data_IF_742614751147
#
_entry.id   IF_742614751147
#
_cell.length_a   1.000
_cell.length_b   1.000
_cell.length_c   1.000
_cell.angle_alpha   90.00
_cell.angle_beta   90.00
_cell.angle_gamma   90.00
#
_symmetry.space_group_name_H-M   'P 1'
#
loop_
_entity.id
_entity.type
_entity.pdbx_description
1 polymer ?
#
# COMPACT_ATOMS: atom_id res chain seq x y z
N UNK A 1 -19.42 -12.47 -9.96
CA UNK A 1 -18.54 -13.36 -10.68
C UNK A 1 -19.90 -13.98 -11.79
N UNK A 2 -19.15 -13.53 -12.99
CA UNK A 2 -20.04 -14.00 -14.15
C UNK A 2 -19.38 -15.39 -14.62
N UNK A 3 -19.85 -16.21 -15.12
CA UNK A 3 -19.21 -17.63 -16.47
C UNK A 3 -17.98 -16.74 -17.22
N UNK A 4 -18.63 -15.59 -17.79
CA UNK A 4 -17.48 -15.08 -18.08
C UNK A 4 -16.19 -14.21 -17.71
N UNK A 5 -16.32 -14.03 -16.49
CA UNK A 5 -15.23 -13.75 -15.66
C UNK A 5 -14.20 -14.61 -15.46
N UNK A 6 -15.11 -15.96 -14.64
CA UNK A 6 -14.40 -17.11 -14.84
C UNK A 6 -13.64 -17.78 -15.65
N UNK A 7 -14.17 -17.87 -16.89
CA UNK A 7 -13.70 -18.16 -17.96
C UNK A 7 -12.30 -17.57 -17.98
N UNK A 8 -12.06 -15.99 -17.94
CA UNK A 8 -11.03 -15.22 -18.48
C UNK A 8 -10.04 -15.53 -17.04
N UNK A 9 -10.85 -15.56 -15.84
CA UNK A 9 -9.41 -15.67 -14.90
C UNK A 9 -8.56 -17.15 -14.89
N UNK A 10 -9.72 -18.50 -15.67
CA UNK A 10 -8.81 -20.02 -15.85
C UNK A 10 -8.38 -19.63 -17.53
N UNK A 11 -8.32 -18.43 -18.39
CA UNK A 11 -7.80 -18.39 -19.47
C UNK A 11 -8.40 -19.53 -20.66
N UNK A 12 -9.80 -20.22 -20.48
CA UNK A 12 -10.04 -21.28 -21.44
C UNK A 12 -10.84 -19.92 -22.59
N UNK A 13 -9.76 -19.59 -23.60
CA UNK A 13 -10.13 -19.10 -24.81
C UNK A 13 -11.71 -19.41 -25.45
N UNK A 14 -11.67 -21.03 -26.05
CA UNK A 14 -12.44 -21.92 -26.50
C UNK A 14 -14.15 -21.36 -25.58
N UNK A 15 -14.32 -21.22 -24.09
CA UNK A 15 -15.58 -21.07 -23.45
C UNK A 15 -15.60 -19.91 -23.61
N UNK A 16 -14.30 -18.72 -23.34
CA UNK A 16 -15.11 -16.98 -23.57
C UNK A 16 -15.51 -16.80 -25.00
N UNK A 17 -15.49 -17.40 -26.21
CA UNK A 17 -15.13 -17.13 -27.44
C UNK A 17 -16.97 -17.71 -27.63
N UNK A 18 -17.88 -18.85 -27.13
CA UNK A 18 -19.04 -19.42 -26.60
C UNK A 18 -19.84 -18.69 -25.94
N UNK A 19 -19.14 -18.01 -24.95
CA UNK A 19 -20.12 -17.18 -23.69
C UNK A 19 -20.47 -15.91 -24.72
N UNK A 20 -19.17 -15.02 -25.28
CA UNK A 20 -19.42 -14.19 -26.31
C UNK A 20 -20.60 -13.81 -27.13
N UNK A 21 -20.12 -15.40 -27.97
CA UNK A 21 -21.49 -15.03 -28.86
C UNK A 21 -23.12 -15.21 -28.60
N UNK A 22 -22.96 -16.47 -27.69
CA UNK A 22 -24.04 -16.34 -26.67
C UNK A 22 -24.72 -15.01 -25.92
N UNK A 23 -24.11 -14.04 -26.25
CA UNK A 23 -24.43 -12.69 -26.00
C UNK A 23 -23.94 -12.33 -24.36
N UNK A 24 -23.04 -13.04 -24.11
CA UNK A 24 -22.46 -12.66 -22.30
C UNK A 24 -22.43 -11.25 -22.40
N UNK A 25 -22.62 -10.29 -21.32
CA UNK A 25 -21.93 -9.28 -21.24
C UNK A 25 -20.78 -8.95 -21.16
N UNK A 26 -19.54 -8.18 -21.88
CA UNK A 26 -18.67 -8.34 -21.68
C UNK A 26 -18.35 -7.34 -19.98
N UNK A 27 -18.64 -6.37 -20.18
CA UNK A 27 -18.76 -5.35 -18.98
C UNK A 27 -19.69 -5.60 -17.69
N UNK A 28 -20.23 -6.59 -16.99
CA UNK A 28 -21.19 -7.20 -16.44
C UNK A 28 -20.09 -6.90 -15.19
N UNK A 29 -20.59 -6.25 -13.93
CA UNK A 29 -20.24 -5.72 -12.83
C UNK A 29 -19.42 -7.14 -11.84
N UNK A 30 -18.54 -6.81 -11.96
CA UNK A 30 -17.74 -7.98 -11.33
C UNK A 30 -18.54 -8.40 -9.47
N UNK A 31 -19.60 -7.40 -9.41
CA UNK A 31 -20.35 -8.48 -8.57
C UNK A 31 -19.49 -8.40 -6.73
N UNK A 32 -20.31 -7.91 -5.82
CA UNK A 32 -20.16 -8.01 -4.83
C UNK A 32 -18.77 -6.70 -4.37
N UNK A 33 -18.15 -7.10 -3.08
CA UNK A 33 -16.75 -6.55 -2.49
C UNK A 33 -15.60 -6.81 -2.92
N UNK A 34 -15.24 -8.13 -3.59
CA UNK A 34 -14.33 -8.76 -4.59
C UNK A 34 -14.31 -8.86 -5.54
N UNK A 35 -14.98 -8.41 -6.46
CA UNK A 35 -15.22 -8.67 -7.73
C UNK A 35 -14.34 -8.27 -8.43
N UNK A 36 -13.81 -8.73 -9.37
CA UNK A 36 -13.08 -8.65 -11.16
C UNK A 36 -14.17 -8.74 -12.27
N UNK A 37 -13.35 -7.82 -13.12
CA UNK A 37 -14.38 -7.37 -14.21
C UNK A 37 -14.14 -8.48 -15.26
N UNK A 38 -14.30 -9.00 -16.06
CA UNK A 38 -13.43 -10.13 -17.54
C UNK A 38 -12.22 -9.68 -17.71
N UNK A 39 -12.21 -8.50 -17.87
CA UNK A 39 -10.79 -7.88 -18.24
C UNK A 39 -9.59 -7.86 -17.12
N UNK A 40 -10.33 -7.46 -15.92
CA UNK A 40 -8.90 -7.72 -14.54
C UNK A 40 -8.95 -8.61 -14.01
N UNK A 41 -9.94 -10.18 -14.37
CA UNK A 41 -9.40 -11.48 -14.17
C UNK A 41 -8.56 -11.61 -15.37
N UNK A 42 -8.95 -11.62 -16.44
CA UNK A 42 -7.58 -11.75 -17.14
C UNK A 42 -6.41 -11.51 -17.09
N UNK A 43 -6.22 -10.13 -16.88
CA UNK A 43 -4.75 -9.31 -16.71
C UNK A 43 -4.32 -9.73 -15.55
N UNK A 44 -5.13 -10.20 -13.83
CA UNK A 44 -4.54 -10.98 -12.79
C UNK A 44 -3.85 -12.46 -12.59
N UNK A 45 -4.42 -12.76 -14.03
CA UNK A 45 -4.16 -14.19 -14.23
C UNK A 45 -3.23 -14.20 -15.09
N UNK A 46 -2.71 -12.87 -15.95
CA UNK A 46 -1.60 -12.85 -17.11
C UNK A 46 -1.97 -13.36 -18.38
N UNK A 47 -3.20 -13.53 -18.81
CA UNK A 47 -3.73 -14.31 -20.35
C UNK A 47 -3.80 -12.93 -20.91
N UNK A 48 -2.55 -12.80 -21.57
CA UNK A 48 -2.23 -11.15 -22.45
C UNK A 48 -3.18 -11.27 -23.57
N UNK A 49 -3.17 -12.48 -24.13
CA UNK A 49 -4.17 -12.80 -25.05
C UNK A 49 -5.77 -12.85 -25.16
N UNK A 50 -5.81 -12.98 -24.33
CA UNK A 50 -7.82 -12.43 -23.70
C UNK A 50 -7.59 -11.33 -23.45
N UNK A 51 -6.89 -10.74 -22.32
CA UNK A 51 -6.78 -9.21 -22.79
C UNK A 51 -6.95 -8.17 -23.98
N UNK A 52 -6.04 -8.87 -25.01
CA UNK A 52 -5.52 -7.69 -26.13
C UNK A 52 -7.21 -8.07 -26.82
N UNK A 53 -8.16 -9.54 -26.63
CA UNK A 53 -9.28 -10.31 -27.32
C UNK A 53 -10.84 -9.44 -26.79
N UNK A 54 -10.20 -8.96 -25.52
CA UNK A 54 -11.55 -8.61 -24.87
C UNK A 54 -11.58 -6.77 -24.99
N UNK A 55 -10.12 -6.36 -25.07
CA UNK A 55 -10.27 -4.58 -25.57
C UNK A 55 -11.12 -4.84 -26.99
N UNK A 56 -10.48 -5.61 -27.75
CA UNK A 56 -10.56 -5.34 -29.00
C UNK A 56 -12.27 -5.81 -29.72
N UNK A 57 -12.91 -6.34 -28.23
CA UNK A 57 -14.61 -6.83 -28.53
C UNK A 57 -15.05 -5.76 -27.47
N UNK A 58 -14.26 -4.52 -27.21
CA UNK A 58 -15.18 -3.34 -26.29
C UNK A 58 -15.25 -3.58 -24.61
N UNK A 59 -14.25 -4.14 -23.97
CA UNK A 59 -14.34 -4.37 -22.98
C UNK A 59 -13.75 -2.92 -22.43
N UNK A 60 -14.04 -2.45 -21.01
CA UNK A 60 -14.00 -0.83 -20.79
C UNK A 60 -12.95 -1.21 -19.80
N UNK A 61 -11.76 -0.30 -20.57
CA UNK A 61 -10.63 -0.87 -19.59
C UNK A 61 -10.32 0.01 -18.19
N UNK A 62 -11.14 0.80 -18.18
CA UNK A 62 -11.19 1.50 -16.80
C UNK A 62 -12.20 1.08 -15.80
N UNK A 63 -12.79 -0.51 -16.22
CA UNK A 63 -14.04 -0.74 -15.43
C UNK A 63 -13.29 -1.59 -14.06
N UNK A 64 -13.86 -0.90 -12.98
CA UNK A 64 -13.83 -1.26 -11.67
C UNK A 64 -14.43 -3.07 -11.52
N UNK A 65 -13.69 -3.65 -11.22
CA UNK A 65 -14.02 -5.02 -11.03
C UNK A 65 -15.06 -5.04 -9.25
N UNK A 66 -14.40 -4.04 -8.48
CA UNK A 66 -15.39 -3.71 -7.15
C UNK A 66 -15.26 -2.51 -7.19
N UNK A 67 -16.39 -1.78 -6.51
CA UNK A 67 -16.84 -0.44 -6.39
C UNK A 67 -16.08 0.07 -4.73
N UNK A 68 -16.00 -1.07 -3.85
CA UNK A 68 -14.78 -0.13 -2.96
C UNK A 68 -13.73 0.07 -2.98
N UNK A 69 -12.19 -0.98 -3.35
CA UNK A 69 -10.98 -1.02 -4.12
C UNK A 69 -10.92 -0.91 -5.14
N UNK A 70 -11.81 -0.16 -6.00
CA UNK A 70 -11.33 0.17 -7.15
C UNK A 70 -10.10 -0.32 -7.94
N UNK A 71 -10.56 -1.96 -8.09
CA UNK A 71 -9.47 -2.83 -8.53
C UNK A 71 -9.80 -2.78 -10.36
N UNK A 72 -8.79 -2.08 -10.97
CA UNK A 72 -8.67 -2.43 -12.44
C UNK A 72 -7.67 -3.75 -13.39
N UNK A 73 -8.15 -3.70 -15.03
CA UNK A 73 -7.08 -4.47 -15.14
C UNK A 73 -5.72 -3.67 -14.92
N UNK A 74 -5.20 -2.71 -15.18
CA UNK A 74 -4.07 -1.85 -14.84
C UNK A 74 -3.34 -2.40 -13.10
N UNK A 75 -4.42 -2.78 -12.27
CA UNK A 75 -3.82 -3.03 -10.62
C UNK A 75 -3.95 -4.41 -11.36
N UNK A 76 -4.37 -5.73 -11.40
CA UNK A 76 -4.24 -6.47 -12.00
C UNK A 76 -2.91 -6.89 -12.40
N UNK A 77 -3.10 -6.27 -13.49
CA UNK A 77 -1.48 -6.42 -14.39
C UNK A 77 -0.29 -5.87 -13.70
N UNK A 78 -0.44 -5.04 -12.63
CA UNK A 78 0.99 -4.56 -11.89
C UNK A 78 0.96 -5.47 -10.49
N UNK A 79 -0.70 -6.44 -9.81
CA UNK A 79 0.00 -7.23 -9.28
C UNK A 79 0.54 -8.54 -9.34
N UNK A 80 0.35 -8.96 -10.57
CA UNK A 80 1.08 -10.25 -11.54
C UNK A 80 2.76 -9.68 -11.85
N UNK A 81 2.99 -8.74 -12.03
CA UNK A 81 4.09 -8.32 -12.55
C UNK A 81 4.48 -8.17 -13.90
N UNK A 82 3.71 -8.21 -14.70
CA UNK A 82 3.57 -8.03 -16.31
C UNK A 82 3.62 -6.97 -17.04
N UNK A 83 4.99 -6.30 -17.31
CA UNK A 83 5.52 -5.30 -17.52
C UNK A 83 4.84 -5.02 -19.13
N UNK A 84 4.48 -5.96 -19.79
CA UNK A 84 4.75 -5.76 -21.23
C UNK A 84 2.84 -6.02 -21.21
N UNK A 85 1.84 -6.10 -20.43
CA UNK A 85 1.08 -6.27 -20.07
C UNK A 85 0.23 -4.56 -19.19
N UNK A 86 1.48 -3.82 -18.48
CA UNK A 86 1.03 -2.50 -18.07
C UNK A 86 1.19 -1.72 -19.16
N UNK A 87 2.71 -2.05 -20.14
CA UNK A 87 2.05 -1.20 -20.76
C UNK A 87 1.78 -0.95 -22.14
N UNK A 88 1.09 -2.12 -22.44
CA UNK A 88 -0.44 -2.37 -23.06
C UNK A 88 -1.26 -1.38 -22.73
N UNK A 89 -1.81 -1.72 -21.27
CA UNK A 89 -2.78 -1.76 -21.04
C UNK A 89 -2.57 0.27 -21.02
N UNK A 90 -2.04 0.61 -20.95
CA UNK A 90 -1.56 2.19 -20.19
C UNK A 90 -1.40 3.12 -21.93
N UNK A 91 -1.42 1.67 -22.65
CA UNK A 91 -0.85 2.69 -24.12
C UNK A 91 -2.14 2.31 -24.97
N UNK A 92 -3.45 1.68 -24.32
CA UNK A 92 -4.92 1.41 -24.98
C UNK A 92 -5.82 2.31 -24.39
N UNK A 93 -5.35 3.36 -23.13
CA UNK A 93 -6.24 4.62 -22.44
C UNK A 93 -6.38 4.38 -21.48
N UNK A 94 -5.63 2.92 -20.08
CA UNK A 94 -5.57 2.42 -18.62
C UNK A 94 -5.54 3.91 -18.05
N UNK A 95 -6.63 4.35 -17.24
CA UNK A 95 -6.27 5.51 -16.85
C UNK A 95 -4.97 5.43 -15.40
N UNK A 96 -3.83 5.84 -15.69
CA UNK A 96 -2.42 6.12 -14.55
C UNK A 96 -2.86 7.26 -13.73
N UNK A 97 -4.24 7.68 -13.71
CA UNK A 97 -4.19 8.48 -12.73
C UNK A 97 -5.26 8.46 -12.00
N UNK A 98 -6.08 9.67 -10.83
CA UNK A 98 -7.18 10.00 -9.86
C UNK A 98 -6.94 8.48 -9.11
N UNK A 99 -8.13 8.05 -8.77
CA UNK A 99 -8.35 6.57 -7.67
C UNK A 99 -7.45 5.15 -8.56
N UNK A 100 -7.74 5.24 -9.73
CA UNK A 100 -7.09 4.09 -10.56
C UNK A 100 -5.60 4.12 -10.54
N UNK A 101 -4.81 4.97 -10.73
CA UNK A 101 -3.34 5.45 -10.93
C UNK A 101 -3.05 4.91 -9.55
N UNK A 102 -3.53 6.04 -8.66
CA UNK A 102 -3.27 5.36 -7.56
C UNK A 102 -2.88 4.33 -6.60
N UNK A 103 -4.40 3.42 -7.19
CA UNK A 103 -4.32 2.15 -6.56
C UNK A 103 -3.02 1.05 -7.27
N UNK A 104 -3.04 1.15 -8.36
CA UNK A 104 -2.05 0.81 -8.92
C UNK A 104 -0.68 1.18 -8.23
N UNK A 105 -0.36 2.29 -8.40
CA UNK A 105 0.85 2.75 -8.18
C UNK A 105 1.33 2.07 -5.86
N UNK A 106 0.42 2.29 -5.21
CA UNK A 106 0.15 1.56 -4.02
C UNK A 106 0.46 0.42 -4.04
N UNK A 107 -0.21 -0.33 -5.07
CA UNK A 107 -0.20 -2.14 -4.45
C UNK A 107 1.41 -2.41 -5.24
N UNK A 108 2.15 -1.37 -6.15
CA UNK A 108 3.84 -1.78 -6.18
C UNK A 108 4.22 -1.17 -5.30
N UNK A 109 4.02 -0.46 -4.67
CA UNK A 109 5.00 0.45 -3.45
C UNK A 109 4.82 -0.99 -2.31
N UNK A 110 3.77 -1.39 -1.83
CA UNK A 110 3.38 -2.08 -0.92
C UNK A 110 4.25 -3.26 -0.76
N UNK A 111 4.59 -3.63 -2.02
CA UNK A 111 4.97 -4.97 -2.41
C UNK A 111 6.30 -5.34 -2.67
N UNK A 112 7.03 -3.99 -2.66
CA UNK A 112 8.58 -3.14 -3.27
C UNK A 112 9.03 -3.80 -4.49
N UNK A 113 7.95 -3.49 -5.27
CA UNK A 113 8.21 -3.54 -6.80
C UNK A 113 8.80 -1.99 -7.21
N UNK A 114 9.74 -2.09 -7.13
CA UNK A 114 10.68 -0.69 -7.46
C UNK A 114 10.29 -0.82 -9.21
N UNK A 115 10.34 -1.53 -9.77
CA UNK A 115 10.64 -1.82 -11.31
C UNK A 115 9.14 -1.05 -11.74
N UNK A 116 7.89 -1.41 -11.11
CA UNK A 116 6.71 -1.40 -11.60
C UNK A 116 6.62 0.36 -11.19
N UNK A 117 6.72 0.24 -9.94
CA UNK A 117 6.46 1.68 -9.68
C UNK A 117 7.51 2.68 -10.55
N UNK A 118 8.85 2.43 -10.86
CA UNK A 118 9.51 3.45 -11.93
C UNK A 118 8.66 3.12 -13.14
N UNK A 119 8.00 2.58 -13.66
CA UNK A 119 7.52 2.52 -15.10
C UNK A 119 6.14 2.84 -14.80
N UNK A 120 5.22 3.11 -13.77
CA UNK A 120 3.86 3.57 -13.80
C UNK A 120 4.06 5.52 -13.31
N UNK A 121 5.34 5.51 -12.69
CA UNK A 121 5.77 7.44 -12.59
C UNK A 121 6.45 7.37 -13.90
N UNK A 122 6.72 7.22 -14.84
CA UNK A 122 7.20 7.01 -16.53
C UNK A 122 6.27 7.07 -16.98
N UNK A 123 5.32 6.99 -16.78
CA UNK A 123 3.50 6.51 -17.85
C UNK A 123 3.16 7.84 -17.34
N UNK A 124 3.01 8.32 -16.18
CA UNK A 124 2.73 9.53 -15.68
C UNK A 124 2.13 9.57 -14.39
N UNK A 125 1.92 8.40 -13.63
CA UNK A 125 1.06 8.46 -12.56
C UNK A 125 1.83 9.35 -10.68
N UNK A 126 0.55 9.70 -10.57
CA UNK A 126 0.63 10.94 -9.51
C UNK A 126 1.30 10.67 -8.66
N UNK A 127 2.91 10.91 -8.68
CA UNK A 127 3.63 10.56 -6.88
C UNK A 127 3.16 11.12 -5.68
N UNK A 128 2.56 12.29 -5.79
CA UNK A 128 1.36 12.80 -4.62
C UNK A 128 0.19 12.48 -4.87
N UNK A 129 -0.61 11.89 -5.70
CA UNK A 129 -1.91 11.51 -5.74
C UNK A 129 -2.17 11.10 -4.06
N UNK A 130 -3.53 11.51 -3.56
CA UNK A 130 -4.10 11.72 -2.56
C UNK A 130 -5.33 10.92 -2.56
N UNK A 131 -5.50 9.88 -1.98
CA UNK A 131 -6.88 8.83 -2.19
C UNK A 131 -7.51 8.59 -0.80
N UNK A 132 -8.61 8.99 0.15
CA UNK A 132 -9.10 8.18 1.28
C UNK A 132 -7.86 9.15 2.18
N UNK A 133 -6.91 10.36 2.30
CA UNK A 133 -6.05 10.49 3.13
C UNK A 133 -4.83 10.39 3.01
N UNK A 134 -4.63 9.03 2.29
CA UNK A 134 -3.75 8.12 2.44
C UNK A 134 -2.47 8.18 1.09
N UNK A 135 -1.67 8.77 1.01
CA UNK A 135 -0.71 9.03 -0.36
C UNK A 135 0.48 7.99 -0.22
N UNK A 136 1.08 8.00 -1.58
CA UNK A 136 2.04 6.57 -1.66
C UNK A 136 3.26 6.85 -0.66
N UNK A 137 3.83 7.91 -0.52
CA UNK A 137 4.69 7.85 0.45
C UNK A 137 4.39 6.95 1.87
N UNK A 138 3.42 6.84 2.27
CA UNK A 138 2.58 6.40 3.24
C UNK A 138 2.60 5.14 3.41
N UNK A 139 2.56 4.19 2.38
CA UNK A 139 2.60 2.70 2.35
C UNK A 139 4.30 2.74 1.96
N UNK A 140 5.75 3.35 1.61
CA UNK A 140 6.93 2.95 1.56
C UNK A 140 6.91 1.72 2.51
N UNK A 141 7.97 1.03 2.18
CA UNK A 141 8.31 -0.48 2.77
C UNK A 141 9.85 -0.57 2.93
N UNK A 142 10.90 -0.12 1.85
CA UNK A 142 11.83 0.27 1.53
C UNK A 142 12.52 1.34 1.42
N UNK A 143 14.00 1.77 1.75
CA UNK A 143 14.74 2.81 1.57
C UNK A 143 14.64 2.88 -0.48
N UNK A 144 15.11 1.81 -1.11
CA UNK A 144 15.05 2.18 -2.29
C UNK A 144 13.65 2.54 -3.01
N UNK A 145 12.69 1.71 -2.15
CA UNK A 145 11.47 2.41 -3.11
C UNK A 145 11.24 4.21 -3.04
N UNK A 146 11.39 4.45 -1.48
CA UNK A 146 11.49 5.99 -0.90
C UNK A 146 12.13 6.90 -1.67
N UNK A 147 13.73 6.40 -2.10
CA UNK A 147 14.40 7.17 -3.13
C UNK A 147 13.73 7.27 -4.43
N UNK A 148 13.35 6.32 -4.95
CA UNK A 148 12.81 6.41 -6.29
C UNK A 148 12.04 7.45 -6.36
N UNK A 149 10.91 7.29 -4.98
CA UNK A 149 9.10 8.02 -4.89
C UNK A 149 9.73 9.89 -4.93
N UNK A 150 10.92 10.34 -4.34
CA UNK A 150 11.62 11.18 -3.97
C UNK A 150 12.47 11.36 -5.03
N UNK A 151 13.09 11.01 -5.92
CA UNK A 151 13.23 11.18 -7.17
C UNK A 151 12.39 11.60 -8.52
N UNK A 152 10.77 10.82 -7.67
CA UNK A 152 10.00 11.70 -9.22
C UNK A 152 9.31 12.83 -7.97
N UNK A 153 9.51 13.55 -7.23
CA UNK A 153 9.35 14.43 -6.54
C UNK A 153 8.00 14.31 -5.48
N UNK A 154 8.27 12.98 -4.80
CA UNK A 154 7.36 12.79 -3.27
C UNK A 154 7.29 13.87 -2.51
N UNK A 155 6.06 14.18 -1.73
CA UNK A 155 6.28 15.12 -0.77
C UNK A 155 6.18 13.67 0.47
N UNK A 156 7.66 13.82 1.45
CA UNK A 156 7.83 13.09 1.85
C UNK A 156 7.17 13.28 3.42
N UNK A 157 6.85 14.95 3.52
CA UNK A 157 6.27 15.01 5.04
C UNK A 157 4.96 15.10 4.94
N UNK A 158 4.10 14.14 4.23
CA UNK A 158 2.75 14.49 4.16
C UNK A 158 2.10 13.98 5.53
N UNK A 159 0.96 14.78 6.27
CA UNK A 159 -0.10 14.01 7.17
C UNK A 159 -0.53 13.11 6.04
N UNK A 160 -0.89 12.28 7.04
CA UNK A 160 -2.52 11.40 6.71
C UNK A 160 -3.77 11.29 7.16
N UNK A 161 -4.68 11.34 6.05
CA UNK A 161 -5.80 12.30 6.93
C UNK A 161 -7.01 11.04 6.90
N UNK A 162 -6.86 10.16 8.24
CA UNK A 162 -7.76 9.29 7.99
C UNK A 162 -7.66 8.81 9.60
N UNK A 163 -8.68 8.79 10.50
CA UNK A 163 -8.68 8.53 11.75
C UNK A 163 -7.74 6.99 12.47
N UNK A 164 -7.37 6.69 11.20
CA UNK A 164 -6.23 5.24 11.42
C UNK A 164 -5.04 5.78 10.72
N UNK A 165 -4.83 6.93 10.00
CA UNK A 165 -3.85 6.81 9.46
C UNK A 165 -2.45 6.93 10.00
N UNK A 166 -1.40 6.80 9.26
CA UNK A 166 -0.09 7.22 10.23
C UNK A 166 1.16 7.82 9.04
N UNK A 167 2.08 8.92 8.91
CA UNK A 167 3.03 8.98 8.43
C UNK A 167 3.85 8.37 7.71
N UNK A 168 4.60 8.32 6.83
CA UNK A 168 5.66 7.37 6.23
C UNK A 168 6.88 7.12 7.33
N UNK A 169 7.45 8.06 8.64
CA UNK A 169 8.23 8.14 9.48
C UNK A 169 7.26 7.08 10.59
N UNK A 170 6.25 7.20 10.92
CA UNK A 170 5.24 6.47 12.54
C UNK A 170 4.84 5.11 11.15
N UNK A 171 4.85 4.87 10.21
CA UNK A 171 4.88 3.71 9.50
C UNK A 171 6.06 2.91 9.45
N UNK A 172 7.35 3.08 9.22
CA UNK A 172 8.23 2.76 9.04
C UNK A 172 8.81 2.05 10.70
N UNK A 173 8.60 3.60 11.43
CA UNK A 173 8.33 2.51 13.30
C UNK A 173 8.11 1.70 14.00
N UNK A 174 6.67 1.60 13.35
CA UNK A 174 5.76 0.31 13.24
C UNK A 174 5.98 -0.52 12.83
N UNK A 175 6.90 -0.45 11.72
CA UNK A 175 7.43 -2.18 11.32
C UNK A 175 9.00 -2.34 11.71
N UNK A 176 9.29 -1.33 12.52
CA UNK A 176 10.92 -1.59 13.04
C UNK A 176 11.91 -1.66 11.80
N UNK A 177 11.63 -0.70 10.75
CA UNK A 177 12.49 -0.53 9.63
C UNK A 177 13.55 0.92 10.01
N UNK A 178 14.47 0.25 10.82
CA UNK A 178 15.43 1.61 11.03
C UNK A 178 16.26 2.07 10.27
N UNK A 179 16.52 1.88 8.86
CA UNK A 179 17.30 2.37 7.63
C UNK A 179 16.56 3.27 7.05
N UNK A 180 14.78 2.38 7.19
CA UNK A 180 13.75 3.20 6.50
C UNK A 180 13.49 4.83 7.43
N UNK A 181 13.79 4.86 8.98
CA UNK A 181 13.76 5.90 9.40
C UNK A 181 14.35 6.31 9.73
N UNK A 182 16.08 6.21 9.14
CA UNK A 182 17.09 7.00 9.30
C UNK A 182 17.08 8.02 8.12
N UNK A 183 16.67 7.11 7.17
CA UNK A 183 16.22 8.06 5.43
C UNK A 183 15.06 8.70 5.63
N UNK A 184 13.87 8.56 6.18
CA UNK A 184 12.53 9.35 6.25
C UNK A 184 13.04 10.79 7.22
N UNK A 185 14.16 10.72 8.48
CA UNK A 185 14.47 11.86 8.81
C UNK A 185 15.47 12.72 8.28
N UNK A 186 16.40 11.73 7.70
CA UNK A 186 17.46 12.97 6.79
C UNK A 186 16.70 13.50 5.66
N UNK A 187 15.42 13.06 5.37
CA UNK A 187 14.69 13.66 4.12
C UNK A 187 14.03 14.99 4.84
N UNK A 188 14.19 14.93 6.25
CA UNK A 188 13.07 15.75 6.81
C UNK A 188 11.62 15.49 7.59
N UNK A 189 11.87 14.38 7.62
CA UNK A 189 10.46 14.21 8.03
C UNK A 189 10.20 14.62 9.66
N UNK A 190 8.97 15.51 9.68
CA UNK A 190 8.75 15.44 11.70
C UNK A 190 8.82 14.28 12.28
N UNK A 191 9.49 14.68 13.23
CA UNK A 191 9.53 13.70 14.26
C UNK A 191 8.64 12.95 15.06
N UNK A 192 8.31 14.78 15.43
CA UNK A 192 6.87 14.96 16.36
C UNK A 192 5.94 14.73 15.83
N UNK A 193 5.34 14.43 14.93
CA UNK A 193 4.04 14.53 14.13
C UNK A 193 3.18 13.68 15.20
N UNK A 194 2.21 14.22 15.28
CA UNK A 194 0.98 13.92 16.28
C UNK A 194 0.83 12.33 15.39
N UNK A 195 -0.01 11.32 16.35
CA UNK A 195 -0.54 10.12 15.83
C UNK A 195 -2.28 10.54 15.48
N UNK A 196 -3.08 10.19 14.85
CA UNK A 196 -4.46 10.38 14.06
C UNK A 196 -5.21 10.39 15.82
N UNK A 197 -6.63 11.09 15.84
CA UNK A 197 -7.80 11.01 17.28
C UNK A 197 -7.76 9.17 17.64
N UNK A 198 -7.35 8.30 16.50
CA UNK A 198 -7.87 6.81 17.22
C UNK A 198 -6.81 5.89 16.61
N UNK A 199 -6.84 5.48 18.22
CA UNK A 199 -5.36 4.28 17.76
C UNK A 199 -4.10 4.91 17.61
N UNK A 200 -3.94 6.18 17.20
CA UNK A 200 -2.84 7.13 16.98
C UNK A 200 -1.61 7.05 17.53
N UNK A 201 -0.26 7.08 17.00
CA UNK A 201 0.86 6.66 17.73
C UNK A 201 1.72 7.92 17.14
N UNK A 202 2.49 8.50 17.59
CA UNK A 202 3.84 9.31 17.59
C UNK A 202 5.27 7.95 16.64
N UNK A 203 6.09 8.96 16.28
CA UNK A 203 7.08 7.81 15.81
C UNK A 203 7.87 6.75 16.98
N UNK A 204 7.91 7.49 18.22
CA UNK A 204 8.37 6.67 19.41
C UNK A 204 7.32 5.85 19.74
N UNK A 205 6.31 5.67 19.75
CA UNK A 205 4.92 5.34 20.25
C UNK A 205 4.90 4.23 19.31
N UNK A 206 5.05 4.44 18.09
CA UNK A 206 4.93 3.57 16.79
C UNK A 206 6.14 2.14 17.17
N UNK A 207 7.46 2.73 16.92
CA UNK A 207 8.40 1.84 17.84
C UNK A 207 8.26 0.92 18.29
N UNK A 208 7.68 1.49 19.81
CA UNK A 208 7.77 0.76 20.98
C UNK A 208 6.33 -0.39 20.75
N UNK A 209 5.78 -0.23 19.50
CA UNK A 209 4.93 -1.84 19.32
C UNK A 209 5.71 -2.76 18.37
N UNK A 210 7.08 -2.01 18.06
CA UNK A 210 7.73 -3.18 16.85
C UNK A 210 8.81 -3.60 17.92
N UNK A 211 8.88 -4.98 17.48
CA UNK A 211 9.24 -6.02 18.34
C UNK A 211 9.96 -6.98 17.33
N UNK A 212 11.02 -7.89 17.67
CA UNK A 212 12.31 -6.95 18.30
C UNK A 212 13.27 -5.58 18.14
N UNK A 213 12.49 -5.01 16.86
CA UNK A 213 13.36 -4.35 15.80
C UNK A 213 13.14 -2.20 16.62
N UNK A 214 12.08 -2.75 17.20
CA UNK A 214 11.65 -1.54 17.75
C UNK A 214 12.70 -0.46 18.85
N UNK A 215 13.79 -1.09 19.34
CA UNK A 215 14.74 -0.26 20.69
C UNK A 215 15.69 -0.05 19.65
N UNK A 216 16.53 -0.62 18.76
CA UNK A 216 17.44 0.52 17.92
C UNK A 216 16.73 1.87 17.28
N UNK A 217 15.34 2.02 16.78
CA UNK A 217 14.91 3.02 16.60
C UNK A 217 14.33 4.13 17.60
N UNK A 218 13.74 3.41 18.46
CA UNK A 218 13.61 4.54 20.17
C UNK A 218 14.90 5.21 20.87
N UNK A 219 15.84 3.91 21.02
CA UNK A 219 17.18 4.93 21.22
C UNK A 219 17.81 5.92 20.07
N UNK A 220 17.29 5.06 18.76
CA UNK A 220 17.56 6.69 18.21
C UNK A 220 16.84 7.94 18.10
N UNK A 221 15.47 7.67 17.98
CA UNK A 221 14.21 9.16 18.26
C UNK A 221 14.71 9.60 19.79
N UNK A 222 15.10 9.27 21.05
CA UNK A 222 15.34 9.65 22.11
C UNK A 222 16.90 10.33 22.27
N UNK A 223 17.94 9.45 21.81
CA UNK A 223 19.36 9.70 22.09
C UNK A 223 19.92 11.32 21.32
N UNK A 224 19.46 10.64 20.08
CA UNK A 224 19.45 11.78 18.81
C UNK A 224 18.29 12.89 18.63
N UNK A 225 17.40 12.11 18.48
CA UNK A 225 16.25 13.85 18.62
C UNK A 225 14.83 14.09 19.77
N UNK A 226 15.84 13.97 21.10
CA UNK A 226 15.31 14.02 22.07
C UNK A 226 13.52 13.87 21.92
N UNK A 227 13.15 12.46 21.35
CA UNK A 227 11.53 12.24 21.57
C UNK A 227 10.93 12.54 23.14
N UNK A 228 10.12 12.71 23.10
CA UNK A 228 9.28 12.80 24.30
C UNK A 228 8.53 11.07 24.73
N UNK A 229 9.65 10.82 25.81
CA UNK A 229 9.18 9.04 26.25
C UNK A 229 7.62 9.17 26.68
N UNK A 230 7.16 10.10 27.42
CA UNK A 230 5.65 10.43 28.23
C UNK A 230 4.86 11.06 27.44
N UNK A 231 4.92 10.82 26.24
CA UNK A 231 4.10 11.72 25.16
C UNK A 231 2.39 10.98 25.47
N UNK A 232 1.94 12.03 25.80
CA UNK A 232 0.13 11.86 25.64
C UNK A 232 -0.14 10.72 24.83
N UNK A 233 -1.05 9.64 24.72
CA UNK A 233 -1.40 8.90 24.09
C UNK A 233 -2.87 9.58 23.25
N UNK A 234 -3.11 8.74 22.29
CA UNK A 234 -4.70 9.31 21.34
C UNK A 234 -5.75 9.45 22.03
N UNK A 235 -6.77 10.27 21.86
CA UNK A 235 -8.02 10.19 22.74
C UNK A 235 -8.98 9.03 22.92
N UNK A 236 -8.71 7.96 21.86
CA UNK A 236 -9.19 6.72 21.69
C UNK A 236 -8.35 6.03 21.63
N UNK A 237 -8.13 4.66 22.50
CA UNK A 237 -7.75 3.67 22.30
C UNK A 237 -6.22 3.94 22.12
N UNK A 238 -5.86 4.78 22.63
CA UNK A 238 -4.03 4.97 22.43
C UNK A 238 -3.28 4.61 23.44
N UNK A 239 -1.86 4.54 22.92
CA UNK A 239 -0.87 3.85 24.29
C UNK A 239 -0.25 5.07 24.42
N UNK A 240 0.55 5.16 25.64
CA UNK A 240 1.92 5.57 25.72
C UNK A 240 3.11 4.68 25.30
N UNK A 241 4.28 5.11 24.93
CA UNK A 241 5.56 4.20 24.79
C UNK A 241 5.50 2.90 25.73
N UNK A 242 5.85 3.31 26.64
CA UNK A 242 5.40 2.27 27.90
C UNK A 242 4.49 1.29 28.30
N UNK A 243 3.29 1.71 27.71
CA UNK A 243 2.40 1.12 27.63
C UNK A 243 2.60 0.16 26.41
N UNK A 244 2.68 0.24 25.24
CA UNK A 244 2.97 -0.07 24.09
C UNK A 244 3.77 -1.27 24.50
N UNK A 245 4.61 -1.29 24.76
CA UNK A 245 5.44 -1.75 25.40
C UNK A 245 5.34 -3.27 26.12
N UNK A 246 4.58 -2.77 26.96
CA UNK A 246 4.06 -3.69 27.99
C UNK A 246 3.04 -4.52 27.22
N UNK A 247 2.52 -3.86 26.50
CA UNK A 247 0.96 -4.63 25.61
C UNK A 247 1.71 -5.96 24.87
N UNK A 248 2.87 -5.18 24.26
CA UNK A 248 4.02 -6.16 23.12
C UNK A 248 4.17 -7.11 24.01
N UNK A 249 5.01 -7.42 25.10
CA UNK A 249 5.80 -7.79 25.80
C UNK A 249 4.60 -9.40 26.21
N UNK A 250 3.59 -8.65 26.86
CA UNK A 250 3.06 -9.33 27.58
C UNK A 250 1.88 -10.19 26.54
N UNK A 251 1.62 -9.88 25.77
CA UNK A 251 0.68 -10.55 24.68
C UNK A 251 1.32 -11.79 23.42
N UNK A 252 2.60 -10.80 22.88
CA UNK A 252 2.95 -11.86 22.01
C UNK A 252 4.46 -12.29 22.15
N UNK A 253 5.06 -11.98 23.38
CA UNK A 253 6.31 -12.53 23.95
C UNK A 253 6.83 -12.80 25.12
N UNK A 254 5.42 -13.28 25.67
CA UNK A 254 5.59 -13.83 27.18
C UNK A 254 6.62 -15.15 27.47
N UNK A 255 6.75 -15.72 26.56
CA UNK A 255 7.81 -17.04 26.30
C UNK A 255 9.18 -16.20 26.36
N UNK A 256 9.46 -15.53 25.76
CA UNK A 256 10.73 -15.20 25.87
C UNK A 256 11.20 -14.20 26.76
N UNK A 257 10.73 -13.79 27.97
CA UNK A 257 10.72 -12.49 29.14
C UNK A 257 12.14 -11.54 28.66
N UNK A 258 11.79 -11.03 26.89
CA UNK A 258 12.74 -10.11 26.77
C UNK A 258 11.98 -8.64 27.67
N UNK A 259 12.80 -8.47 28.41
CA UNK A 259 11.76 -6.89 28.86
C UNK A 259 12.30 -5.67 28.51
N UNK A 260 14.21 -5.96 27.60
CA UNK A 260 15.27 -4.49 27.39
C UNK A 260 14.47 -3.30 27.17
N UNK A 261 13.23 -3.90 26.69
CA UNK A 261 12.65 -2.41 25.89
C UNK A 261 11.42 -1.82 27.05
N UNK A 262 11.09 -2.67 28.10
CA UNK A 262 10.44 -1.68 28.86
C UNK A 262 11.47 -0.94 30.02
N UNK A 263 12.36 -2.22 30.15
CA UNK A 263 13.26 -1.93 31.04
C UNK A 263 14.34 -0.58 30.41
N UNK A 264 14.51 -0.08 29.16
CA UNK A 264 14.99 0.96 28.61
C UNK A 264 13.79 2.38 28.68
N UNK A 265 12.65 2.32 28.61
CA UNK A 265 11.36 2.93 28.38
C UNK A 265 11.30 3.57 30.16
N UNK A 266 11.67 2.54 30.96
CA UNK A 266 11.87 3.59 32.87
C UNK A 266 12.91 4.11 33.09
N UNK A 267 13.94 3.80 32.65
CA UNK A 267 15.17 4.53 32.79
C UNK A 267 15.15 6.54 32.74
#
# INVERSE_FOLDING_TARGET
MTALQAACEAGNEKIIDILLQEGAEINADGGGLIGKSALAAASGAGHFGIVKKLLDLGADINQLGHKVYGYTALSAAVEQGDFDLVDYLVQRGAGVQAKHGFMALKSAISRDRVDVTSRLLKLGANVNAEVDGEAPVHVVCSVEMLNLLVAHGAQVNRPSFHPYGCTALQGAAKHGNLDLVKELIRLGSDIHAPGPEIRGRTALQSAASAYPDGLPIIKLLIDEYGADVNEARSSEEGYTSLEAACHLTATWYADTQDLSLVEFLLE
#
